data_IF_689388098653
#
_entry.id   IF_689388098653
#
_cell.length_a   1.000
_cell.length_b   1.000
_cell.length_c   1.000
_cell.angle_alpha   90.00
_cell.angle_beta   90.00
_cell.angle_gamma   90.00
#
_symmetry.space_group_name_H-M   'P 1'
#
loop_
_entity.id
_entity.type
_entity.pdbx_description
1 polymer ?
#
# COMPACT_ATOMS: atom_id res chain seq x y z
N UNK A 1 2.97 -24.49 -11.76
CA UNK A 1 2.82 -23.13 -11.19
C UNK A 1 4.00 -23.69 -10.35
N UNK A 2 4.14 -22.42 -9.38
CA UNK A 2 5.66 -22.17 -8.87
C UNK A 2 5.22 -22.71 -7.24
N UNK A 3 5.78 -23.75 -6.54
CA UNK A 3 5.91 -24.27 -5.52
C UNK A 3 6.73 -22.82 -4.60
N UNK A 4 5.86 -22.37 -3.32
CA UNK A 4 6.18 -21.98 -2.64
C UNK A 4 7.32 -22.84 -1.23
N UNK A 5 7.87 -22.43 -1.03
CA UNK A 5 8.65 -22.98 0.07
C UNK A 5 8.46 -22.11 1.30
N UNK A 6 8.52 -23.02 2.98
CA UNK A 6 8.17 -22.57 3.79
C UNK A 6 9.00 -21.32 4.33
N UNK A 7 9.98 -21.00 4.16
CA UNK A 7 10.70 -19.29 4.42
C UNK A 7 10.07 -17.86 3.21
N UNK A 8 9.51 -18.57 1.86
CA UNK A 8 9.15 -17.47 1.67
C UNK A 8 7.55 -17.38 1.79
N UNK A 9 7.10 -18.44 2.18
CA UNK A 9 5.66 -18.09 3.57
C UNK A 9 6.01 -16.93 4.51
N UNK A 10 6.62 -17.24 5.01
CA UNK A 10 7.04 -16.72 6.72
C UNK A 10 7.94 -15.51 5.91
N UNK A 11 7.86 -14.64 4.90
CA UNK A 11 8.63 -13.53 4.63
C UNK A 11 7.65 -13.06 4.17
N UNK A 12 6.25 -13.58 3.43
CA UNK A 12 5.24 -12.87 2.94
C UNK A 12 4.37 -12.49 4.22
N UNK A 13 4.23 -13.74 5.10
CA UNK A 13 3.38 -13.23 6.20
C UNK A 13 3.85 -12.11 7.29
N UNK A 14 4.95 -12.35 7.36
CA UNK A 14 6.51 -11.26 8.38
C UNK A 14 5.38 -9.79 7.99
N UNK A 15 5.93 -9.23 6.21
CA UNK A 15 5.73 -8.31 6.33
C UNK A 15 3.89 -7.67 5.99
N UNK A 16 3.42 -8.63 5.33
CA UNK A 16 1.66 -8.40 5.29
C UNK A 16 1.23 -8.35 6.72
N UNK A 17 1.92 -9.05 8.12
CA UNK A 17 1.56 -8.97 9.54
C UNK A 17 1.84 -7.37 10.11
N UNK A 18 3.03 -7.19 9.29
CA UNK A 18 3.57 -5.35 10.09
C UNK A 18 2.36 -4.74 10.16
N UNK A 19 1.47 -4.15 8.61
CA UNK A 19 0.59 -3.20 8.81
C UNK A 19 -0.30 -3.41 10.26
N UNK A 20 -0.68 -4.44 10.31
CA UNK A 20 -1.46 -5.20 11.15
C UNK A 20 -1.10 -5.58 12.57
N UNK A 21 0.65 -5.30 13.27
CA UNK A 21 0.98 -5.50 14.16
C UNK A 21 0.08 -5.02 15.65
N UNK A 22 -0.60 -3.87 15.21
CA UNK A 22 -0.85 -3.63 16.56
C UNK A 22 -2.64 -3.26 16.15
N UNK A 23 -3.13 -3.84 15.10
CA UNK A 23 -4.56 -3.72 14.87
C UNK A 23 -5.43 -5.06 15.07
N UNK A 24 -4.28 -6.24 15.24
CA UNK A 24 -4.57 -7.32 14.83
C UNK A 24 -5.47 -8.12 13.34
N UNK A 25 -5.44 -9.39 13.21
CA UNK A 25 -5.36 -10.17 11.99
C UNK A 25 -7.16 -10.00 11.62
N UNK A 26 -7.94 -9.79 12.43
CA UNK A 26 -9.33 -9.34 12.44
C UNK A 26 -9.53 -7.99 10.60
N UNK A 27 -8.59 -7.23 10.32
CA UNK A 27 -8.56 -5.98 9.56
C UNK A 27 -7.94 -6.47 8.27
N UNK A 28 -7.72 -8.33 8.02
CA UNK A 28 -7.73 -9.08 6.70
C UNK A 28 -8.56 -10.25 6.76
N UNK A 29 -10.39 -10.06 7.52
CA UNK A 29 -10.86 -10.86 7.58
C UNK A 29 -12.05 -10.80 5.81
N UNK A 30 -11.49 -9.68 4.89
CA UNK A 30 -12.08 -9.82 3.86
C UNK A 30 -11.69 -10.06 2.31
N UNK A 31 -10.60 -10.97 2.84
CA UNK A 31 -9.85 -11.53 1.66
C UNK A 31 -9.44 -13.31 2.45
N UNK A 32 -9.10 -14.43 1.75
CA UNK A 32 -9.29 -15.21 1.95
C UNK A 32 -7.67 -16.08 1.32
N UNK A 33 -7.14 -15.65 0.14
CA UNK A 33 -6.07 -16.30 -0.92
C UNK A 33 -5.19 -15.26 -1.21
N UNK A 34 -3.97 -15.73 -0.70
CA UNK A 34 -2.46 -15.29 -1.16
C UNK A 34 -2.33 -16.33 -2.89
N UNK A 35 -2.19 -15.59 -3.59
CA UNK A 35 -1.65 -15.71 -5.28
C UNK A 35 -0.35 -15.52 -5.89
N UNK A 36 0.87 -15.98 -5.36
CA UNK A 36 1.97 -15.85 -5.53
C UNK A 36 2.95 -16.26 -6.88
N UNK A 37 3.09 -15.47 -7.83
CA UNK A 37 3.87 -15.75 -9.26
C UNK A 37 5.32 -15.73 -9.07
N UNK A 38 6.65 -16.89 -9.98
CA UNK A 38 7.71 -16.51 -9.79
C UNK A 38 8.62 -15.02 -9.89
N UNK A 39 7.85 -14.83 -10.94
CA UNK A 39 8.01 -13.08 -11.56
C UNK A 39 6.95 -12.12 -11.95
N UNK A 40 6.91 -10.90 -12.57
CA UNK A 40 6.15 -9.84 -12.94
C UNK A 40 5.13 -10.52 -13.87
N UNK A 41 4.03 -10.33 -13.82
CA UNK A 41 3.15 -10.96 -14.70
C UNK A 41 2.10 -9.90 -14.85
N UNK A 42 1.81 -10.04 -16.16
CA UNK A 42 0.36 -9.38 -17.05
C UNK A 42 -0.60 -10.09 -16.71
N UNK A 43 -1.48 -9.87 -16.04
CA UNK A 43 -2.91 -10.17 -16.08
C UNK A 43 -3.88 -9.41 -17.27
N UNK A 44 -3.85 -10.18 -18.28
CA UNK A 44 -4.94 -9.58 -19.54
C UNK A 44 -6.64 -9.19 -18.70
N UNK A 45 -6.79 -8.43 -18.56
CA UNK A 45 -8.49 -8.04 -18.35
C UNK A 45 -8.83 -7.32 -19.80
N UNK A 46 -10.24 -7.94 -19.66
CA UNK A 46 -10.90 -7.19 -21.00
C UNK A 46 -12.17 -6.75 -19.78
N UNK A 47 -11.70 -5.18 -19.64
CA UNK A 47 -12.70 -3.82 -19.79
C UNK A 47 -13.84 -3.63 -20.87
N UNK A 48 -14.75 -3.71 -20.82
CA UNK A 48 -15.86 -3.25 -21.58
C UNK A 48 -16.28 -2.06 -21.57
N UNK A 49 -16.16 -1.15 -21.88
CA UNK A 49 -16.54 0.32 -22.20
C UNK A 49 -18.39 0.32 -22.15
N UNK A 50 -19.00 1.46 -21.53
CA UNK A 50 -20.37 1.65 -21.71
C UNK A 50 -20.93 0.97 -23.67
N UNK A 51 -19.87 1.48 -24.44
CA UNK A 51 -20.54 1.40 -25.41
C UNK A 51 -19.51 0.31 -26.10
N UNK A 52 -19.24 -0.88 -25.33
CA UNK A 52 -19.06 -2.19 -25.79
C UNK A 52 -17.72 -2.19 -26.61
N UNK A 53 -16.99 -1.52 -26.26
CA UNK A 53 -15.52 -1.56 -27.15
C UNK A 53 -14.47 -2.32 -25.69
N UNK A 54 -14.05 -3.37 -26.19
CA UNK A 54 -13.12 -3.37 -25.32
C UNK A 54 -11.94 -2.77 -25.44
N UNK A 55 -10.94 -2.38 -24.37
CA UNK A 55 -9.97 -1.75 -24.42
C UNK A 55 -9.00 -2.58 -23.29
N UNK A 56 -7.66 -2.72 -23.86
CA UNK A 56 -6.72 -3.50 -23.58
C UNK A 56 -5.92 -2.32 -22.56
N UNK A 57 -5.89 -2.52 -21.41
CA UNK A 57 -4.84 -1.57 -20.62
C UNK A 57 -3.69 -2.89 -20.02
N UNK A 58 -2.21 -2.20 -20.41
CA UNK A 58 -1.27 -3.48 -19.72
C UNK A 58 -1.16 -2.23 -18.41
N UNK A 59 -2.01 -3.13 -17.29
CA UNK A 59 -1.03 -2.75 -16.10
C UNK A 59 -0.43 -3.67 -15.85
N UNK A 60 0.78 -3.26 -15.02
CA UNK A 60 1.51 -4.10 -14.01
C UNK A 60 0.13 -4.31 -13.03
N UNK A 61 0.01 -5.36 -12.58
CA UNK A 61 -1.19 -5.49 -11.84
C UNK A 61 -0.45 -4.55 -9.92
N UNK A 62 -0.68 -3.38 -10.20
CA UNK A 62 -0.70 -2.62 -8.97
C UNK A 62 -1.84 -1.77 -8.79
N UNK A 63 -3.23 -2.03 -9.50
CA UNK A 63 -4.15 -0.89 -9.12
C UNK A 63 -5.59 -1.22 -9.78
N UNK A 64 -5.81 -3.11 -9.46
CA UNK A 64 -7.64 -3.43 -9.39
C UNK A 64 -7.29 -3.92 -8.15
N UNK A 65 -7.29 -3.65 -7.34
CA UNK A 65 -7.69 -3.97 -5.85
C UNK A 65 -9.40 -4.58 -6.33
N UNK A 66 -9.10 -6.27 -6.11
CA UNK A 66 -10.22 -6.54 -6.20
C UNK A 66 -11.35 -6.54 -4.77
N UNK A 67 -12.49 -5.84 -4.93
CA UNK A 67 -13.06 -5.46 -3.53
C UNK A 67 -13.28 -6.78 -2.13
N UNK A 68 -13.33 -7.44 -3.09
CA UNK A 68 -12.73 -9.20 -2.35
C UNK A 68 -12.16 -10.29 -2.41
N UNK A 69 -11.32 -10.01 -3.74
CA UNK A 69 -10.48 -11.26 -4.51
C UNK A 69 -8.86 -11.20 -3.84
N UNK A 70 -8.34 -11.54 -4.23
CA UNK A 70 -6.95 -12.38 -3.80
C UNK A 70 -6.10 -11.53 -3.71
N UNK A 71 -5.11 -11.59 -2.92
CA UNK A 71 -3.96 -11.00 -2.82
C UNK A 71 -2.95 -11.06 -3.91
N UNK A 72 -2.31 -10.74 -4.58
CA UNK A 72 -1.54 -11.23 -5.69
C UNK A 72 -0.26 -10.80 -5.95
N UNK A 73 0.83 -11.33 -5.94
CA UNK A 73 2.27 -11.20 -5.59
C UNK A 73 3.32 -11.94 -6.31
N UNK A 74 3.97 -11.06 -7.79
CA UNK A 74 5.71 -12.09 -7.96
C UNK A 74 6.01 -11.91 -6.64
N UNK A 75 6.99 -13.03 -6.59
CA UNK A 75 8.16 -13.46 -5.81
C UNK A 75 9.04 -12.73 -5.97
N UNK A 76 10.09 -12.35 -7.23
CA UNK A 76 10.92 -11.18 -7.22
C UNK A 76 10.65 -10.24 -6.86
N UNK A 77 9.46 -9.53 -6.98
CA UNK A 77 9.00 -8.24 -5.79
C UNK A 77 9.00 -8.30 -4.77
N UNK A 78 8.24 -9.24 -3.76
CA UNK A 78 8.59 -9.65 -2.43
C UNK A 78 9.90 -9.89 -1.87
N UNK A 79 10.66 -10.35 -3.25
CA UNK A 79 12.13 -11.11 -2.34
C UNK A 79 13.31 -9.57 -2.26
N UNK A 80 13.03 -8.72 -3.24
CA UNK A 80 13.60 -7.34 -3.50
C UNK A 80 12.97 -7.05 -1.81
N UNK A 81 11.88 -6.47 -2.27
CA UNK A 81 11.68 -5.82 -0.72
C UNK A 81 11.91 -6.16 0.55
N UNK A 82 12.42 -7.36 0.69
CA UNK A 82 12.91 -8.01 1.58
C UNK A 82 13.75 -7.78 1.83
N UNK A 83 15.00 -7.82 0.86
CA UNK A 83 16.20 -7.71 1.05
C UNK A 83 16.84 -6.23 1.12
N UNK A 84 15.23 -5.04 0.57
CA UNK A 84 16.26 -3.39 0.03
C UNK A 84 15.04 -2.71 1.62
N UNK A 85 14.88 -3.12 2.73
CA UNK A 85 13.98 -2.89 3.37
C UNK A 85 13.83 -1.25 4.30
N UNK A 86 14.48 -0.42 3.44
CA UNK A 86 14.96 0.58 3.15
C UNK A 86 14.95 1.52 2.16
N UNK A 87 14.63 1.15 0.72
CA UNK A 87 14.45 2.12 -0.74
C UNK A 87 13.01 3.11 -0.30
N UNK A 88 11.83 2.38 -0.17
CA UNK A 88 10.58 2.91 0.46
C UNK A 88 9.62 1.64 -0.29
N UNK A 89 10.05 0.78 -1.16
CA UNK A 89 9.33 0.28 -1.80
C UNK A 89 8.67 -1.70 -0.91
N UNK A 90 7.80 -1.61 -0.74
CA UNK A 90 7.39 -2.99 -0.14
C UNK A 90 5.81 -3.46 -0.94
N UNK A 91 6.23 -4.08 -1.95
CA UNK A 91 4.98 -5.03 -2.78
C UNK A 91 3.86 -5.67 -1.78
N UNK A 92 4.54 -6.12 -0.63
CA UNK A 92 3.54 -6.69 0.17
C UNK A 92 2.84 -5.62 1.17
N UNK A 93 3.58 -4.94 1.57
CA UNK A 93 2.90 -3.49 2.68
C UNK A 93 1.98 -2.88 1.37
N UNK A 94 2.48 -2.37 0.52
CA UNK A 94 1.08 -2.00 -0.67
C UNK A 94 0.09 -2.63 -0.72
N UNK A 95 0.25 -4.15 -1.19
CA UNK A 95 -1.35 -4.84 -1.77
C UNK A 95 -1.88 -4.44 -0.18
N UNK A 96 -1.71 -4.97 0.87
CA UNK A 96 -2.16 -5.23 1.99
C UNK A 96 -2.42 -3.85 2.72
N UNK A 97 -1.97 -2.68 2.32
CA UNK A 97 -2.67 -1.60 2.79
C UNK A 97 -3.81 -1.19 1.96
N UNK A 98 -3.96 -1.46 0.54
CA UNK A 98 -5.19 -1.78 -0.31
C UNK A 98 -6.31 -2.35 0.54
N UNK A 99 -6.10 -3.51 1.10
CA UNK A 99 -6.97 -3.99 1.50
C UNK A 99 -7.45 -3.88 2.70
N UNK A 100 -6.87 -2.66 3.70
CA UNK A 100 -7.49 -2.15 4.74
C UNK A 100 -7.76 -0.87 4.11
N UNK A 101 -7.66 -0.17 3.21
CA UNK A 101 -8.82 1.02 2.22
C UNK A 101 -10.12 0.74 1.89
N UNK A 102 -10.05 -0.92 1.27
CA UNK A 102 -11.21 -1.23 0.88
C UNK A 102 -12.37 -1.67 2.24
N UNK A 103 -11.63 -2.32 3.14
CA UNK A 103 -12.91 -2.32 4.24
C UNK A 103 -13.88 -1.41 4.15
N UNK A 104 -14.14 -0.57 3.80
CA UNK A 104 -15.24 0.45 4.00
C UNK A 104 -15.74 0.41 2.29
N UNK A 105 -15.42 0.03 1.52
CA UNK A 105 -15.58 0.89 0.15
C UNK A 105 -14.58 0.12 -0.96
N UNK A 106 -14.61 1.07 -2.07
CA UNK A 106 -13.92 0.57 -2.92
C UNK A 106 -12.86 1.81 -2.78
N UNK A 107 -11.42 1.27 -3.06
CA UNK A 107 -9.81 1.96 -2.24
C UNK A 107 -10.09 3.63 -2.48
N UNK A 108 -9.93 4.84 -1.90
CA UNK A 108 -10.12 5.95 -1.85
C UNK A 108 -9.22 7.17 -0.46
N UNK A 109 -7.96 5.54 -0.62
CA UNK A 109 -7.14 6.20 0.64
C UNK A 109 -7.34 6.48 2.17
N UNK A 110 -9.18 6.58 2.60
CA UNK A 110 -9.55 6.58 3.63
C UNK A 110 -9.83 5.22 4.28
N UNK A 111 -9.41 4.49 4.67
CA UNK A 111 -9.45 3.17 5.30
C UNK A 111 -10.53 3.23 6.65
N UNK A 112 -11.16 2.63 7.20
CA UNK A 112 -11.65 2.55 8.51
C UNK A 112 -11.24 3.17 9.68
N UNK A 113 -11.14 4.64 9.59
CA UNK A 113 -10.43 4.89 11.31
C UNK A 113 -11.29 4.77 12.51
N UNK A 114 -10.11 4.76 13.28
CA UNK A 114 -10.34 4.39 14.74
C UNK A 114 -11.44 5.35 15.32
N UNK A 115 -12.17 5.34 16.47
CA UNK A 115 -13.26 6.09 17.10
C UNK A 115 -12.54 7.86 17.41
N UNK A 116 -10.94 7.24 17.99
CA UNK A 116 -10.72 8.64 18.41
C UNK A 116 -9.87 9.28 17.21
N UNK A 117 -10.21 8.94 16.17
CA UNK A 117 -9.15 9.44 14.90
C UNK A 117 -10.38 10.67 14.04
N UNK A 118 -10.07 11.96 14.19
CA UNK A 118 -10.80 13.21 13.23
C UNK A 118 -10.90 12.63 11.72
N UNK A 119 -12.11 12.15 11.18
CA UNK A 119 -12.22 12.24 9.40
C UNK A 119 -11.88 13.68 8.96
N UNK A 120 -12.43 15.03 9.25
CA UNK A 120 -12.20 15.82 8.72
C UNK A 120 -10.75 15.69 8.66
N UNK A 121 -9.87 16.05 9.79
CA UNK A 121 -8.80 15.55 9.52
C UNK A 121 -8.03 15.29 8.50
N UNK A 122 -8.30 13.84 9.07
CA UNK A 122 -7.17 13.01 8.08
C UNK A 122 -7.80 13.62 6.70
N UNK A 123 -8.57 13.61 6.19
CA UNK A 123 -9.44 14.26 4.63
C UNK A 123 -8.50 15.25 4.27
N UNK A 124 -8.24 16.29 5.03
CA UNK A 124 -7.72 17.25 4.67
C UNK A 124 -6.28 17.24 4.83
N UNK A 125 -5.45 16.47 5.65
CA UNK A 125 -4.21 16.14 5.70
C UNK A 125 -3.78 15.16 4.33
N UNK A 126 -4.92 14.25 4.34
CA UNK A 126 -4.11 13.62 2.86
C UNK A 126 -4.54 14.30 1.73
N UNK A 127 -5.46 14.57 1.68
CA UNK A 127 -5.61 15.44 0.25
C UNK A 127 -4.72 16.54 -0.32
N UNK A 128 -4.22 17.30 0.98
CA UNK A 128 -3.21 18.31 0.87
C UNK A 128 -1.89 17.67 0.28
N UNK A 129 -1.84 16.40 0.84
CA UNK A 129 -0.40 15.70 0.38
C UNK A 129 -0.21 15.02 -0.80
N UNK A 130 -1.71 14.25 -1.37
CA UNK A 130 -1.17 14.19 -2.27
C UNK A 130 -1.64 15.24 -3.36
N UNK A 131 -2.34 15.97 -3.16
CA UNK A 131 -2.42 17.45 -4.35
C UNK A 131 -1.03 17.67 -4.49
N UNK A 132 -0.15 18.12 -3.64
CA UNK A 132 1.54 18.30 -3.26
C UNK A 132 1.83 17.38 -4.33
N UNK A 133 1.86 16.50 -3.51
CA UNK A 133 2.79 15.36 -4.49
C UNK A 133 2.61 14.84 -5.80
N UNK A 134 0.69 15.08 -6.42
CA UNK A 134 0.62 15.13 -7.67
C UNK A 134 1.13 16.73 -8.71
N UNK A 135 1.61 17.74 -8.36
CA UNK A 135 1.82 18.86 -8.20
C UNK A 135 3.56 19.03 -8.43
N UNK A 136 4.02 17.91 -7.85
CA UNK A 136 5.43 17.61 -8.45
C UNK A 136 6.01 16.91 -9.01
N UNK A 137 4.85 15.64 -9.25
CA UNK A 137 4.60 14.70 -10.44
C UNK A 137 4.95 15.91 -11.91
N UNK A 138 3.77 16.08 -11.71
CA UNK A 138 3.25 16.90 -13.04
C UNK A 138 4.45 18.06 -13.31
N UNK A 139 5.12 18.36 -12.82
CA UNK A 139 6.53 19.62 -13.13
C UNK A 139 7.53 18.59 -13.38
N UNK A 140 8.07 17.67 -13.13
CA UNK A 140 8.62 16.86 -13.74
C UNK A 140 10.24 16.89 -12.33
N UNK A 141 9.60 17.22 -11.16
CA UNK A 141 10.60 17.25 -9.82
C UNK A 141 10.31 15.91 -9.13
N UNK A 142 11.54 15.73 -8.38
CA UNK A 142 11.83 13.88 -7.86
C UNK A 142 11.14 14.31 -6.83
N UNK A 143 10.29 13.17 -6.86
CA UNK A 143 8.56 13.29 -5.54
C UNK A 143 9.56 12.57 -4.48
N UNK A 144 8.86 12.99 -3.57
CA UNK A 144 9.44 12.09 -1.95
C UNK A 144 9.16 10.70 -2.07
N UNK A 145 8.03 10.13 -2.43
CA UNK A 145 7.34 8.71 -2.54
C UNK A 145 7.69 8.79 -3.91
N UNK A 146 7.41 7.79 -4.56
CA UNK A 146 7.07 7.00 -6.15
C UNK A 146 5.86 7.89 -6.48
N UNK A 147 6.33 8.36 -8.21
CA UNK A 147 5.43 9.24 -8.53
C UNK A 147 4.41 7.90 -8.88
N UNK A 148 4.08 6.83 -8.88
CA UNK A 148 3.37 6.23 -8.69
C UNK A 148 1.80 6.62 -7.70
N UNK A 149 2.02 7.35 -6.84
CA UNK A 149 1.48 7.75 -5.77
C UNK A 149 0.35 8.60 -6.50
N UNK A 150 0.67 9.31 -7.59
CA UNK A 150 0.10 10.18 -8.10
C UNK A 150 -1.67 9.88 -9.26
N UNK A 151 -1.21 8.02 -9.35
CA UNK A 151 -2.82 7.59 -10.39
C UNK A 151 -3.80 7.59 -9.51
N UNK A 152 -3.95 7.80 -8.03
CA UNK A 152 -4.67 8.29 -7.52
C UNK A 152 -4.71 7.78 -5.56
N UNK A 153 -6.11 8.67 -5.28
CA UNK A 153 -5.97 8.41 -3.44
C UNK A 153 -5.64 7.12 -2.76
N UNK A 154 -5.98 6.01 -3.07
CA UNK A 154 -5.86 4.66 -2.62
C UNK A 154 -4.59 4.37 -2.86
N UNK A 155 -3.54 4.66 -4.69
CA UNK A 155 -2.23 4.39 -4.81
C UNK A 155 -1.52 5.03 -3.76
N UNK A 156 -2.34 6.42 -3.27
CA UNK A 156 -1.25 7.44 -2.65
C UNK A 156 -1.28 6.69 -0.91
N UNK A 157 -2.25 6.24 -0.48
CA UNK A 157 -2.20 5.70 0.80
C UNK A 157 -1.39 4.30 0.58
N UNK A 158 -1.51 3.43 -0.10
CA UNK A 158 -0.21 2.65 -0.44
C UNK A 158 0.76 2.76 0.05
N UNK A 159 1.04 3.50 -1.08
CA UNK A 159 2.96 4.17 -1.11
C UNK A 159 3.27 5.03 -0.53
N UNK A 160 2.19 5.68 0.69
CA UNK A 160 2.32 6.56 1.92
C UNK A 160 2.49 4.96 2.88
N UNK A 161 1.98 4.34 2.24
CA UNK A 161 1.98 3.25 3.67
C UNK A 161 3.25 2.24 3.45
N UNK A 162 3.89 2.08 2.50
CA UNK A 162 5.44 1.96 2.36
C UNK A 162 6.75 2.32 2.64
N UNK A 163 6.18 3.76 2.87
CA UNK A 163 7.47 4.84 3.03
C UNK A 163 6.92 5.20 4.86
N UNK A 164 5.77 4.99 5.32
CA UNK A 164 6.05 4.73 6.64
C UNK A 164 6.69 3.81 7.31
N UNK A 165 6.56 2.40 7.19
CA UNK A 165 7.38 1.20 7.36
C UNK A 165 8.77 1.40 7.46
N UNK A 166 9.15 1.59 6.01
CA UNK A 166 10.45 1.27 5.31
C UNK A 166 11.22 2.87 5.10
N UNK A 167 10.77 4.07 5.19
CA UNK A 167 11.55 5.26 5.46
C UNK A 167 10.74 6.35 6.34
N UNK A 168 10.52 5.98 7.47
CA UNK A 168 9.64 6.98 8.40
C UNK A 168 10.19 8.06 8.95
N UNK A 169 11.92 8.29 9.09
CA UNK A 169 11.96 9.78 9.18
C UNK A 169 12.45 10.52 7.90
N UNK A 170 12.10 9.95 6.85
CA UNK A 170 11.75 10.64 5.60
C UNK A 170 10.28 11.09 5.45
N UNK A 171 10.11 10.16 5.43
CA UNK A 171 8.12 10.85 5.45
C UNK A 171 8.04 11.57 6.46
N UNK A 172 8.20 11.40 7.89
CA UNK A 172 8.21 12.25 9.15
C UNK A 172 8.18 13.61 8.37
N UNK A 173 9.91 13.96 7.89
CA UNK A 173 10.26 14.86 7.75
C UNK A 173 9.47 15.72 6.79
N UNK A 174 9.35 15.06 5.30
CA UNK A 174 8.64 15.57 4.59
C UNK A 174 6.86 16.00 4.16
N UNK A 175 6.78 15.59 5.15
CA UNK A 175 4.75 14.95 5.22
C UNK A 175 4.34 14.72 7.07
N UNK A 176 4.87 15.85 7.55
CA UNK A 176 4.79 15.57 9.06
C UNK A 176 3.28 15.30 9.61
N UNK A 177 2.56 15.93 9.13
CA UNK A 177 1.11 15.55 9.50
C UNK A 177 0.56 14.14 8.78
N UNK A 178 0.84 14.01 7.92
CA UNK A 178 0.69 12.66 7.68
C UNK A 178 0.99 11.58 7.77
N UNK A 179 2.38 11.39 8.16
CA UNK A 179 3.24 10.69 9.04
C UNK A 179 2.09 10.44 10.57
N UNK A 180 1.87 11.68 10.98
CA UNK A 180 1.33 11.34 12.57
C UNK A 180 -0.25 10.67 12.42
N UNK A 181 -1.12 11.21 11.03
CA UNK A 181 -2.38 10.17 10.75
C UNK A 181 -1.66 8.68 10.86
N UNK A 182 -0.97 8.20 10.20
CA UNK A 182 -0.25 6.73 10.21
C UNK A 182 0.23 6.52 11.33
N UNK A 183 0.70 6.98 11.73
CA UNK A 183 1.31 7.01 13.54
C UNK A 183 -0.24 6.32 14.15
N UNK A 184 -1.43 7.47 14.31
CA UNK A 184 -2.67 6.82 14.91
C UNK A 184 -3.53 6.18 14.01
N UNK A 185 -3.08 5.53 12.85
CA UNK A 185 -3.97 4.86 11.99
C UNK A 185 -3.77 2.92 12.35
N UNK A 186 -2.08 3.05 12.35
CA UNK A 186 -1.42 1.99 12.37
C UNK A 186 -1.12 1.55 13.95
N UNK A 187 -1.38 2.51 15.05
CA UNK A 187 -0.89 2.33 16.27
C UNK A 187 1.10 2.38 16.42
N UNK A 188 1.43 2.66 15.78
CA UNK A 188 2.51 1.97 15.80
C UNK A 188 3.75 3.49 15.35
N UNK A 189 5.28 3.43 15.53
CA UNK A 189 5.91 4.86 15.38
C UNK A 189 7.27 3.96 14.83
N UNK A 190 7.55 3.71 13.37
CA UNK A 190 8.58 3.47 13.16
C UNK A 190 9.91 4.17 12.96
N UNK A 191 9.31 5.43 13.23
CA UNK A 191 10.56 7.01 13.24
C UNK A 191 10.62 6.94 14.89
N UNK A 192 9.97 6.60 15.93
CA UNK A 192 10.25 6.90 17.29
C UNK A 192 11.30 5.60 17.74
N UNK A 193 12.99 6.21 18.79
CA UNK A 193 13.80 5.43 18.87
C UNK A 193 13.32 4.93 20.42
N UNK A 194 13.69 3.86 20.60
CA UNK A 194 14.18 2.44 19.46
C UNK A 194 12.70 1.81 18.71
N UNK A 195 12.59 2.11 17.47
CA UNK A 195 11.93 1.03 16.49
C UNK A 195 12.67 0.15 16.68
N UNK A 196 12.16 -1.37 16.95
CA UNK A 196 12.81 -2.35 17.06
C UNK A 196 11.43 -3.41 16.69
N UNK A 197 11.68 -3.82 15.14
CA UNK A 197 10.29 -4.93 14.62
C UNK A 197 11.44 -6.16 15.00
N UNK A 198 12.29 -6.39 15.68
CA UNK A 198 12.94 -7.42 16.42
C UNK A 198 13.87 -6.69 17.12
#
# INVERSE_FOLDING_TARGET
>A
GMRLEDWQRVVIAAQACLPVLRLGLRWYEGFHEIIVYPAGFVVEHEEVDEAGVVGYRRRALSGESWLRGPVVLAWEDVEHGAREPHDGSNVVIHEFAHKLDMENGAANGMPPLHPDMDRETWTRVMQRAYDHHCALVRRGHAPIIDAYAAEGPGEFFAVISEAFFEQPHRLQRHYPAVYAQLVAFYRQDPGAAPWRLL
#
